data_IF_656382301621
#
_entry.id   IF_656382301621
#
_cell.length_a   1.000
_cell.length_b   1.000
_cell.length_c   1.000
_cell.angle_alpha   90.00
_cell.angle_beta   90.00
_cell.angle_gamma   90.00
#
_symmetry.space_group_name_H-M   'P 1'
#
loop_
_entity.id
_entity.type
_entity.pdbx_description
1 polymer ?
#
# COMPACT_ATOMS: atom_id res chain seq x y z
N UNK A 1 -8.28 14.98 14.03
CA UNK A 1 -7.91 14.49 12.32
C UNK A 1 -8.18 15.93 11.71
N UNK A 2 -6.73 16.62 11.51
CA UNK A 2 -6.96 17.32 10.41
C UNK A 2 -7.16 16.99 9.37
N UNK A 3 -7.74 17.26 8.36
CA UNK A 3 -7.83 17.47 6.70
C UNK A 3 -6.81 17.19 6.01
N UNK A 4 -5.91 16.48 6.16
CA UNK A 4 -4.94 15.74 5.35
C UNK A 4 -5.50 15.65 3.32
N UNK A 5 -4.87 15.92 2.57
CA UNK A 5 -5.44 16.06 1.33
C UNK A 5 -5.25 14.55 0.90
N UNK A 6 -6.67 14.16 0.48
CA UNK A 6 -7.07 12.61 -0.04
C UNK A 6 -6.99 12.52 -1.55
N UNK A 7 -6.42 11.76 -1.73
CA UNK A 7 -6.01 11.19 -3.37
C UNK A 7 -6.58 9.79 -3.40
N UNK A 8 -8.14 10.11 -4.60
CA UNK A 8 -8.26 8.57 -4.83
C UNK A 8 -8.16 8.24 -6.44
N UNK A 9 -7.37 7.45 -6.36
CA UNK A 9 -6.60 6.46 -7.32
C UNK A 9 -5.86 5.22 -7.60
N UNK A 10 -5.46 4.33 -8.98
CA UNK A 10 -5.05 3.33 -8.77
C UNK A 10 -3.96 3.72 -8.78
N UNK A 11 -3.74 2.08 -8.05
CA UNK A 11 -1.88 1.99 -7.24
C UNK A 11 -1.57 1.10 -8.76
N UNK A 12 -0.65 1.16 -9.70
CA UNK A 12 -0.33 0.32 -10.60
C UNK A 12 1.04 0.31 -10.41
N UNK A 13 1.66 -0.95 -9.88
CA UNK A 13 2.56 -1.48 -9.85
C UNK A 13 3.27 -1.68 -11.27
N UNK A 14 4.60 -1.21 -10.87
CA UNK A 14 5.77 -1.38 -11.77
C UNK A 14 5.61 -3.05 -12.94
N UNK A 15 5.22 -3.95 -12.12
CA UNK A 15 4.90 -5.32 -12.36
C UNK A 15 4.09 -5.27 -13.45
N UNK A 16 3.15 -4.10 -14.04
CA UNK A 16 1.62 -4.30 -14.52
C UNK A 16 0.80 -4.81 -13.66
N UNK A 17 0.74 -4.30 -12.44
CA UNK A 17 -0.80 -4.94 -11.58
C UNK A 17 -1.16 -3.92 -11.02
N UNK A 18 -2.30 -3.62 -10.89
CA UNK A 18 -2.86 -2.74 -9.79
C UNK A 18 -3.08 -3.57 -8.67
N UNK A 19 -2.19 -2.79 -7.54
CA UNK A 19 -3.17 -3.06 -6.48
C UNK A 19 -4.48 -3.60 -6.03
N UNK A 20 -4.57 -4.45 -5.42
CA UNK A 20 -6.26 -4.57 -4.83
C UNK A 20 -6.38 -5.00 -3.67
N UNK A 21 -7.49 -4.98 -2.85
CA UNK A 21 -8.00 -4.89 -1.31
C UNK A 21 -9.06 -5.50 -1.98
N UNK A 22 -9.46 -6.46 -2.12
CA UNK A 22 -10.79 -7.40 -2.17
C UNK A 22 -11.52 -7.17 -0.87
N UNK A 23 -13.61 -7.59 -0.83
CA UNK A 23 -14.02 -7.80 0.08
C UNK A 23 -13.96 -8.43 1.39
N UNK A 24 -12.67 -9.56 1.37
CA UNK A 24 -12.31 -10.20 2.47
C UNK A 24 -11.33 -9.93 3.08
N UNK A 25 -10.98 -8.58 2.42
CA UNK A 25 -9.58 -8.42 2.92
C UNK A 25 -8.03 -8.71 2.18
N UNK A 26 -8.71 -9.66 1.01
CA UNK A 26 -6.97 -10.24 0.47
C UNK A 26 -6.24 -9.11 -0.29
N UNK A 27 -5.12 -9.10 0.17
CA UNK A 27 -4.33 -7.99 -0.88
C UNK A 27 -3.85 -8.96 -2.07
N UNK A 28 -3.56 -8.49 -3.42
CA UNK A 28 -3.19 -8.76 -4.67
C UNK A 28 -2.92 -7.94 -5.03
N UNK A 29 -2.23 -8.09 -6.52
CA UNK A 29 -2.98 -7.74 -7.58
C UNK A 29 -3.45 -8.20 -8.85
N UNK A 30 -4.45 -6.99 -9.62
CA UNK A 30 -4.90 -7.61 -10.33
C UNK A 30 -4.63 -6.79 -12.10
N UNK A 31 -4.87 -7.40 -12.98
CA UNK A 31 -4.95 -6.56 -14.12
C UNK A 31 -6.17 -6.35 -14.49
N UNK A 32 -7.27 -6.63 -13.83
CA UNK A 32 -8.36 -5.90 -14.39
C UNK A 32 -8.52 -4.61 -14.06
N UNK A 33 -8.72 -3.41 -15.20
CA UNK A 33 -8.84 -2.18 -14.79
C UNK A 33 -9.80 -2.21 -13.82
N UNK A 34 -11.29 -2.15 -14.70
CA UNK A 34 -12.63 -2.30 -14.47
C UNK A 34 -13.03 -2.61 -12.99
N UNK A 35 -12.22 -3.53 -12.21
CA UNK A 35 -12.30 -3.91 -10.70
C UNK A 35 -12.39 -2.63 -9.72
N UNK A 36 -13.79 -2.49 -9.27
CA UNK A 36 -13.56 -1.17 -8.36
C UNK A 36 -12.55 -1.69 -6.97
N UNK A 37 -12.44 -2.87 -6.88
CA UNK A 37 -11.58 -3.24 -5.53
C UNK A 37 -10.19 -3.11 -5.64
N UNK A 38 -9.52 -1.94 -7.06
CA UNK A 38 -8.21 -1.56 -7.15
C UNK A 38 -8.33 0.07 -7.00
N UNK A 39 -9.56 0.27 -6.57
CA UNK A 39 -9.46 2.17 -6.29
C UNK A 39 -9.15 2.23 -4.72
N UNK A 40 -7.75 2.89 -4.68
CA UNK A 40 -7.79 3.29 -3.39
C UNK A 40 -7.46 4.97 -3.35
N UNK A 41 -8.56 5.19 -1.70
CA UNK A 41 -7.83 6.58 -0.39
C UNK A 41 -6.77 6.04 -0.31
N UNK A 42 -5.78 7.22 -0.51
CA UNK A 42 -4.30 7.74 -0.20
C UNK A 42 -4.94 8.80 1.03
N UNK A 43 -4.76 9.00 2.39
CA UNK A 43 -4.60 10.34 2.72
C UNK A 43 -3.57 10.43 4.06
N UNK A 44 -2.85 11.62 3.57
CA UNK A 44 -1.82 12.22 4.35
C UNK A 44 -1.94 12.25 5.84
N UNK A 45 -1.19 11.57 7.30
CA UNK A 45 -1.44 11.03 8.56
C UNK A 45 -0.82 12.03 8.65
N UNK A 46 0.49 12.38 8.53
CA UNK A 46 1.57 13.55 8.84
C UNK A 46 2.09 13.91 8.06
N UNK A 47 3.61 14.58 7.79
CA UNK A 47 4.46 15.19 6.63
C UNK A 47 5.02 13.63 5.78
N UNK A 48 4.92 13.72 4.72
CA UNK A 48 5.10 12.23 4.30
C UNK A 48 4.74 10.73 4.39
N UNK A 49 3.93 10.96 5.36
CA UNK A 49 3.47 9.81 5.80
C UNK A 49 2.07 9.71 5.47
N UNK A 50 1.68 8.00 4.59
CA UNK A 50 0.15 8.05 4.41
C UNK A 50 -0.57 7.01 4.71
N UNK A 51 -1.74 6.83 4.92
CA UNK A 51 -2.57 5.64 4.91
C UNK A 51 -3.53 5.41 3.58
N UNK A 52 -3.09 3.73 3.34
CA UNK A 52 -3.46 3.34 1.94
C UNK A 52 -5.29 2.67 2.27
N UNK A 53 -6.31 3.04 1.91
CA UNK A 53 -7.98 2.27 1.95
C UNK A 53 -7.83 1.89 0.74
N UNK A 54 -8.58 0.71 0.54
CA UNK A 54 -9.51 -0.01 -0.47
C UNK A 54 -10.46 0.98 -0.30
N UNK A 55 -11.31 1.81 -1.46
CA UNK A 55 -12.80 2.40 -1.37
C UNK A 55 -13.80 1.50 -1.02
N UNK A 56 -13.95 0.13 -1.91
CA UNK A 56 -15.18 -0.63 -2.54
C UNK A 56 -15.25 -1.33 -1.50
N UNK A 57 -13.81 -1.56 -0.58
CA UNK A 57 -13.58 -2.57 0.41
C UNK A 57 -13.62 -2.22 1.87
N UNK A 58 -13.50 -1.02 1.96
CA UNK A 58 -13.05 -0.46 3.41
C UNK A 58 -12.10 -1.10 4.20
N UNK A 59 -10.71 -1.50 3.32
CA UNK A 59 -9.77 -1.99 4.23
C UNK A 59 -8.80 -1.12 4.35
N UNK A 60 -7.77 -0.82 4.87
CA UNK A 60 -6.67 -0.17 5.31
C UNK A 60 -5.33 -1.50 4.66
N UNK A 61 -4.76 -1.04 3.78
CA UNK A 61 -3.22 -1.92 3.59
C UNK A 61 -2.47 -1.55 4.50
N UNK A 62 -1.65 -2.72 4.93
CA UNK A 62 -1.22 -3.13 6.24
C UNK A 62 0.44 -3.63 6.13
N UNK A 63 1.09 -3.66 6.39
CA UNK A 63 2.69 -4.30 6.66
C UNK A 63 2.88 -4.44 8.36
N UNK A 64 2.83 -5.46 8.37
CA UNK A 64 3.26 -6.23 10.21
C UNK A 64 4.80 -6.24 9.98
N UNK A 65 5.41 -6.54 11.25
CA UNK A 65 6.88 -6.89 11.42
C UNK A 65 7.72 -7.76 10.77
N UNK A 66 6.77 -8.81 10.27
CA UNK A 66 7.31 -9.90 9.62
C UNK A 66 8.05 -9.21 8.06
N UNK A 67 6.92 -8.46 7.51
CA UNK A 67 6.95 -7.47 6.24
C UNK A 67 6.10 -8.31 5.73
N UNK A 68 4.80 -8.84 6.36
CA UNK A 68 3.58 -9.63 5.19
C UNK A 68 2.61 -8.05 5.00
N UNK A 69 2.64 -8.47 4.05
CA UNK A 69 1.21 -7.29 3.25
C UNK A 69 -0.46 -7.82 3.90
N UNK A 70 -1.13 -7.39 4.51
CA UNK A 70 -2.15 -7.54 4.99
C UNK A 70 -3.47 -6.54 4.77
N UNK A 71 -4.59 -6.51 5.01
CA UNK A 71 -5.45 -5.66 5.35
C UNK A 71 -6.38 -6.06 6.64
N UNK A 72 -6.59 -4.44 7.26
CA UNK A 72 -7.57 -4.56 7.96
C UNK A 72 -8.52 -3.13 8.68
N UNK A 73 -9.53 -3.20 9.15
CA UNK A 73 -10.82 -2.43 8.91
C UNK A 73 -10.66 -0.76 9.99
N UNK A 74 -9.29 -1.49 10.74
CA UNK A 74 -9.02 -0.31 11.88
C UNK A 74 -7.74 0.45 11.98
N UNK A 75 -7.57 1.50 11.67
CA UNK A 75 -6.00 1.77 11.04
C UNK A 75 -4.81 2.31 12.62
N UNK A 76 -4.17 1.55 12.47
CA UNK A 76 -2.78 1.79 13.63
C UNK A 76 -1.61 1.85 12.77
N UNK A 77 -0.39 2.05 13.53
CA UNK A 77 0.92 2.33 13.18
C UNK A 77 1.11 1.59 11.57
N UNK A 78 0.88 0.13 11.84
CA UNK A 78 0.72 -0.70 10.48
C UNK A 78 0.63 -0.40 9.17
N UNK A 79 -0.52 0.79 9.65
CA UNK A 79 -0.58 1.26 8.22
C UNK A 79 -0.10 2.38 7.47
N UNK A 80 0.51 3.00 8.24
CA UNK A 80 1.34 4.47 8.06
C UNK A 80 2.67 3.43 7.38
N UNK A 81 2.30 4.25 6.14
CA UNK A 81 3.41 4.06 5.00
C UNK A 81 4.36 5.90 4.29
N UNK A 82 5.59 5.58 4.68
CA UNK A 82 6.34 6.60 3.74
C UNK A 82 6.26 6.98 2.48
N UNK A 83 5.51 7.55 2.09
CA UNK A 83 5.18 8.32 0.26
C UNK A 83 6.52 8.77 -0.21
N UNK A 84 7.47 8.17 -1.16
CA UNK A 84 8.59 9.32 -1.90
C UNK A 84 8.05 9.21 -3.14
N UNK A 85 8.08 10.32 -4.08
CA UNK A 85 7.97 10.42 -5.90
C UNK A 85 9.16 10.48 -5.77
N UNK A 86 9.60 9.06 -6.92
CA UNK A 86 10.58 8.57 -7.57
C UNK A 86 10.78 9.75 -8.64
N UNK A 87 12.24 10.01 -9.07
CA UNK A 87 12.02 10.98 -10.26
C UNK A 87 11.89 10.49 -11.80
N UNK A 88 11.43 8.65 -11.50
CA UNK A 88 10.57 8.37 -12.48
C UNK A 88 9.47 7.60 -12.77
N UNK A 89 8.59 8.78 -11.69
CA UNK A 89 7.36 9.64 -11.62
C UNK A 89 6.39 8.19 -11.09
N UNK A 90 7.15 7.03 -10.23
CA UNK A 90 6.42 6.58 -9.53
C UNK A 90 6.61 6.67 -8.04
N UNK A 91 5.51 6.58 -7.37
CA UNK A 91 5.49 6.48 -5.43
C UNK A 91 5.95 4.86 -5.33
N UNK A 92 6.92 5.13 -4.27
CA UNK A 92 7.31 4.03 -3.46
C UNK A 92 6.54 4.39 -1.91
N UNK A 93 6.09 3.18 -1.20
CA UNK A 93 5.26 3.40 0.32
C UNK A 93 5.89 2.27 0.92
N UNK A 94 6.87 2.79 1.66
CA UNK A 94 7.99 2.11 3.24
C UNK A 94 6.82 1.83 4.08
N UNK A 95 6.86 1.29 4.78
CA UNK A 95 6.86 0.80 6.30
C UNK A 95 7.04 2.03 7.00
N UNK A 96 6.18 2.58 7.21
CA UNK A 96 7.02 3.46 8.48
C UNK A 96 7.30 3.27 10.01
N UNK A 97 6.69 2.06 10.62
CA UNK A 97 7.41 1.60 11.26
C UNK A 97 8.17 0.12 11.39
N UNK A 98 8.13 -0.26 10.50
CA UNK A 98 8.91 -1.73 10.50
C UNK A 98 10.31 -1.66 9.68
N UNK A 99 10.85 -1.81 9.80
CA UNK A 99 12.64 -1.80 8.76
C UNK A 99 12.85 -3.58 9.14
N UNK A 100 13.94 -3.69 8.36
CA UNK A 100 14.42 -5.02 8.64
C UNK A 100 16.24 -4.96 8.16
N UNK A 101 17.03 -5.35 9.05
CA UNK A 101 18.28 -4.95 8.99
C UNK A 101 18.98 -3.79 8.70
N UNK A 102 18.12 -2.58 9.80
CA UNK A 102 18.41 -1.00 8.70
C UNK A 102 17.79 -0.76 7.52
N UNK A 103 17.43 -1.55 7.21
CA UNK A 103 16.58 -1.19 5.41
C UNK A 103 15.41 -1.17 5.60
N UNK A 104 14.56 -0.44 4.71
CA UNK A 104 13.24 0.12 4.42
C UNK A 104 12.63 -1.56 4.01
N UNK A 105 11.10 -1.39 4.37
CA UNK A 105 10.40 -2.26 3.95
C UNK A 105 9.19 -1.91 3.10
N UNK A 106 9.17 -2.02 1.85
CA UNK A 106 8.19 -1.80 0.90
C UNK A 106 7.00 -2.54 0.55
N UNK A 107 5.75 -1.74 -0.29
CA UNK A 107 4.96 -2.46 -0.39
C UNK A 107 5.20 -2.60 -2.03
N UNK A 108 4.92 -4.15 -2.31
CA UNK A 108 5.55 -4.42 -3.71
C UNK A 108 4.35 -5.67 -4.02
N UNK A 109 4.33 -5.91 -5.27
CA UNK A 109 3.74 -7.28 -6.14
C UNK A 109 4.90 -7.52 -6.98
N UNK A 110 5.12 -8.86 -6.95
CA UNK A 110 6.13 -9.55 -7.74
C UNK A 110 5.40 -9.57 -9.02
N UNK A 111 6.01 -10.28 -10.28
CA UNK A 111 5.67 -10.23 -11.62
C UNK A 111 4.62 -11.45 -11.91
N UNK A 112 3.93 -12.10 -10.76
CA UNK A 112 2.44 -12.81 -10.62
C UNK A 112 1.37 -12.33 -10.18
N UNK A 113 1.75 -10.90 -9.57
CA UNK A 113 0.78 -10.24 -8.86
C UNK A 113 0.52 -10.32 -7.68
N UNK A 114 1.65 -11.02 -7.00
CA UNK A 114 1.67 -11.41 -5.22
C UNK A 114 2.64 -10.56 -4.23
N UNK A 115 1.90 -10.51 -3.28
CA UNK A 115 2.37 -9.62 -2.33
C UNK A 115 3.63 -9.97 -1.95
N UNK A 116 5.06 -9.12 -2.19
CA UNK A 116 6.66 -9.34 -1.74
C UNK A 116 6.31 -9.25 -0.39
N UNK A 117 7.54 -10.13 0.57
CA UNK A 117 7.32 -9.49 2.10
C UNK A 117 7.97 -8.40 1.87
N UNK A 118 7.81 -7.39 2.76
CA UNK A 118 8.92 -6.53 2.97
C UNK A 118 10.73 -6.92 3.40
N UNK A 119 10.68 -7.44 3.98
CA UNK A 119 12.44 -8.39 4.51
C UNK A 119 12.80 -8.65 2.82
N UNK A 120 11.93 -8.38 2.04
CA UNK A 120 12.95 -9.21 0.64
C UNK A 120 12.44 -7.85 -0.30
N UNK A 121 12.22 -6.80 0.11
CA UNK A 121 12.66 -5.59 -0.82
C UNK A 121 13.26 -5.17 -0.87
N UNK A 122 13.99 -4.43 -2.16
CA UNK A 122 15.00 -3.61 -2.12
C UNK A 122 14.56 -2.00 -2.50
#
# INVERSE_FOLDING_TARGET
>A
MEGGDIRVRRLFCRTQWYLRIDKRGKVKGTQEMKNNYNIMEIRTVAVGIVAIKGVESEFYLAMNKEGKLYAKKECNEDCNFKELILENHYNTYASAKWTHNGGEMFVALNQKGIPVRGKKTK
#
